data_IF_431007615073
#
_entry.id   IF_431007615073
#
_cell.length_a   1.000
_cell.length_b   1.000
_cell.length_c   1.000
_cell.angle_alpha   90.00
_cell.angle_beta   90.00
_cell.angle_gamma   90.00
#
_symmetry.space_group_name_H-M   'P 1'
#
loop_
_entity.id
_entity.type
_entity.pdbx_description
1 polymer ?
#
# COMPACT_ATOMS: atom_id res chain seq x y z
N UNK A 1 21.57 10.52 20.02
CA UNK A 1 22.01 9.11 18.57
C UNK A 1 21.09 8.45 18.55
N UNK A 2 20.24 7.93 17.75
CA UNK A 2 19.74 6.32 18.16
C UNK A 2 20.65 5.28 18.03
N UNK A 3 20.81 4.39 19.07
CA UNK A 3 21.77 3.45 19.10
C UNK A 3 21.57 2.14 18.57
N UNK A 4 22.48 2.13 17.07
CA UNK A 4 22.33 0.81 16.75
C UNK A 4 22.37 -0.27 17.42
N UNK A 5 23.07 -0.14 18.39
CA UNK A 5 23.19 -1.52 19.61
C UNK A 5 22.15 -1.13 20.14
N UNK A 6 20.84 -1.20 20.04
CA UNK A 6 19.73 -1.98 20.42
C UNK A 6 19.57 -3.26 20.62
N UNK A 7 19.13 -3.93 22.42
CA UNK A 7 19.25 -5.24 22.36
C UNK A 7 17.98 -5.87 21.35
N UNK A 8 16.95 -5.07 21.31
CA UNK A 8 15.58 -5.21 20.34
C UNK A 8 15.95 -5.49 18.68
N UNK A 9 17.22 -5.09 18.02
CA UNK A 9 17.33 -5.44 17.26
C UNK A 9 18.80 -6.35 16.89
N UNK A 10 19.69 -7.27 17.69
CA UNK A 10 20.16 -7.71 17.63
C UNK A 10 20.07 -9.01 16.79
N UNK A 11 18.73 -9.46 16.92
CA UNK A 11 18.41 -10.26 15.55
C UNK A 11 18.32 -10.33 14.29
N UNK A 12 18.17 -9.22 13.88
CA UNK A 12 18.55 -8.29 12.85
C UNK A 12 20.00 -8.67 12.28
N UNK A 13 20.51 -8.93 13.07
CA UNK A 13 22.46 -9.46 12.23
C UNK A 13 22.62 -10.36 11.75
N UNK A 14 23.68 -10.89 10.69
CA UNK A 14 23.25 -11.67 10.10
C UNK A 14 22.74 -11.96 8.69
N UNK A 15 21.23 -10.69 8.77
CA UNK A 15 20.71 -10.45 7.00
C UNK A 15 20.69 -9.30 6.85
N UNK A 16 21.35 -8.29 7.53
CA UNK A 16 22.33 -6.97 6.78
C UNK A 16 23.06 -6.46 8.10
N UNK A 17 23.68 -5.24 7.62
CA UNK A 17 25.31 -4.87 7.81
C UNK A 17 24.58 -3.92 9.19
N UNK A 18 25.47 -3.37 9.97
CA UNK A 18 25.18 -2.29 11.03
C UNK A 18 24.77 -0.96 10.15
N UNK A 19 25.69 -0.53 9.07
CA UNK A 19 25.49 0.61 8.50
C UNK A 19 23.81 0.55 7.82
N UNK A 20 23.36 -0.70 7.12
CA UNK A 20 22.11 -0.65 7.14
C UNK A 20 20.94 -0.56 8.09
N UNK A 21 21.56 -0.74 8.84
CA UNK A 21 20.72 -0.32 10.13
C UNK A 21 20.56 0.48 10.91
N UNK A 22 21.65 1.27 11.05
CA UNK A 22 21.97 2.97 10.72
C UNK A 22 21.13 3.77 9.87
N UNK A 23 20.83 2.99 8.77
CA UNK A 23 20.10 3.78 7.80
C UNK A 23 18.43 3.43 7.86
N UNK A 24 18.32 2.52 8.35
CA UNK A 24 16.71 2.12 8.73
C UNK A 24 16.54 3.16 9.88
N UNK A 25 17.52 3.14 11.14
CA UNK A 25 17.23 3.97 12.38
C UNK A 25 16.88 5.67 12.41
N UNK A 26 18.24 5.66 11.44
CA UNK A 26 18.09 7.57 10.65
C UNK A 26 16.90 7.69 9.61
N UNK A 27 16.03 6.66 9.48
CA UNK A 27 15.09 7.05 8.14
C UNK A 27 13.79 7.99 9.01
N UNK A 28 13.13 8.56 8.31
CA UNK A 28 11.66 9.04 8.49
C UNK A 28 10.69 8.20 7.42
N UNK A 29 10.01 7.34 7.73
CA UNK A 29 8.74 7.20 6.94
C UNK A 29 7.32 7.62 6.68
N UNK A 30 6.83 7.90 5.73
CA UNK A 30 5.39 9.00 5.39
C UNK A 30 4.42 7.63 5.24
N UNK A 31 3.23 7.29 5.55
CA UNK A 31 2.16 6.04 5.47
C UNK A 31 1.04 7.09 5.15
N UNK A 32 0.56 7.33 3.79
CA UNK A 32 -0.64 7.35 3.82
C UNK A 32 -1.66 6.46 3.81
N UNK A 33 -2.63 6.71 4.65
CA UNK A 33 -3.74 5.18 5.20
C UNK A 33 -3.04 3.95 5.95
N UNK A 34 -3.08 4.03 7.36
CA UNK A 34 -2.86 2.96 8.03
C UNK A 34 -4.13 1.77 8.79
N UNK A 35 -4.90 1.25 6.77
CA UNK A 35 -5.07 -0.12 6.79
C UNK A 35 -4.72 -1.17 6.88
N UNK A 36 -5.13 -2.03 6.32
CA UNK A 36 -4.41 -3.67 6.42
C UNK A 36 -2.82 -3.49 6.23
N UNK A 37 -3.14 -2.83 4.73
CA UNK A 37 -1.28 -2.94 4.31
C UNK A 37 -0.74 -1.65 5.03
N UNK A 38 -0.77 -0.85 5.23
CA UNK A 38 -0.03 0.92 5.90
C UNK A 38 0.02 0.45 7.38
N UNK A 39 -1.03 -0.37 7.75
CA UNK A 39 -0.44 -0.42 9.66
C UNK A 39 0.71 -1.36 9.83
N UNK A 40 0.53 -2.57 9.19
CA UNK A 40 1.90 -3.68 9.26
C UNK A 40 3.05 -3.27 8.78
N UNK A 41 2.71 -2.27 7.47
CA UNK A 41 4.28 -1.86 7.26
C UNK A 41 4.67 -1.02 7.99
N UNK A 42 4.37 -0.25 8.31
CA UNK A 42 4.61 0.16 9.59
C UNK A 42 4.97 0.24 10.74
N UNK A 43 4.16 -0.81 11.48
CA UNK A 43 4.79 -1.98 12.46
C UNK A 43 5.98 -2.66 12.41
N UNK A 44 6.13 -3.42 11.54
CA UNK A 44 6.94 -3.88 10.43
C UNK A 44 8.43 -3.12 10.46
N UNK A 45 8.39 -1.67 9.81
CA UNK A 45 9.54 -1.12 9.72
C UNK A 45 9.88 -0.57 11.67
N UNK A 46 9.44 -0.53 12.49
CA UNK A 46 9.36 -0.01 13.55
C UNK A 46 10.20 -1.08 14.53
N UNK A 47 9.55 -2.37 14.15
CA UNK A 47 10.64 -3.70 14.06
C UNK A 47 12.01 -3.89 14.08
N UNK A 48 12.41 -3.17 12.45
CA UNK A 48 13.05 -3.02 12.30
C UNK A 48 14.21 -2.18 12.56
N UNK A 49 13.46 -0.68 13.24
CA UNK A 49 14.61 0.29 13.77
C UNK A 49 14.09 1.55 13.22
N UNK A 50 13.22 1.89 12.01
CA UNK A 50 13.08 3.13 11.74
C UNK A 50 11.71 3.33 13.11
N UNK A 51 12.05 5.04 13.66
CA UNK A 51 12.10 5.55 14.50
C UNK A 51 11.29 6.99 14.35
N UNK A 52 10.92 7.17 12.90
CA UNK A 52 10.44 8.62 12.97
C UNK A 52 9.22 8.19 11.58
N UNK A 53 7.66 8.63 12.05
CA UNK A 53 6.69 8.33 11.05
C UNK A 53 6.07 9.60 11.28
N UNK A 54 5.04 9.98 9.78
CA UNK A 54 3.71 10.45 9.55
C UNK A 54 3.11 9.70 9.47
N UNK A 55 1.81 9.65 9.58
CA UNK A 55 0.54 8.81 9.83
C UNK A 55 -0.16 9.74 9.58
N UNK A 56 -0.99 9.63 8.58
CA UNK A 56 -2.26 9.91 8.11
C UNK A 56 -3.35 8.60 7.91
N UNK A 57 -4.43 9.35 8.35
CA UNK A 57 -5.80 8.00 8.37
C UNK A 57 -6.93 9.01 8.84
N UNK A 58 -8.14 9.11 8.19
CA UNK A 58 -9.18 9.85 8.69
C UNK A 58 -9.80 8.49 9.24
N UNK A 59 -10.12 7.25 9.04
CA UNK A 59 -10.90 5.88 9.57
C UNK A 59 -10.87 6.01 10.76
N UNK A 60 -12.15 5.73 11.54
CA UNK A 60 -11.71 4.74 12.92
C UNK A 60 -11.81 3.38 12.55
N UNK A 61 -11.35 2.45 13.41
CA UNK A 61 -11.24 1.29 13.34
C UNK A 61 -13.10 0.54 13.47
N UNK A 62 -13.60 -0.42 12.49
CA UNK A 62 -15.00 -0.65 12.51
C UNK A 62 -14.77 -2.60 12.25
N UNK A 63 -15.89 -3.44 12.69
CA UNK A 63 -15.42 -4.57 12.58
C UNK A 63 -15.51 -5.99 11.82
N UNK A 64 -15.33 -4.83 10.17
CA UNK A 64 -14.77 -5.29 9.08
C UNK A 64 -13.46 -5.13 9.05
N UNK A 65 -12.88 -4.55 9.91
CA UNK A 65 -11.45 -4.04 9.41
C UNK A 65 -10.18 -5.54 10.48
N UNK A 66 -11.34 -6.06 11.53
CA UNK A 66 -10.59 -7.15 12.03
C UNK A 66 -10.41 -8.59 11.45
N UNK A 67 -10.98 -8.15 10.11
CA UNK A 67 -10.26 -9.48 9.17
C UNK A 67 -9.04 -9.85 8.95
N UNK A 68 -8.05 -8.02 8.80
CA UNK A 68 -6.55 -8.53 8.13
C UNK A 68 -5.87 -7.12 8.31
N UNK A 69 -6.52 -6.19 9.92
CA UNK A 69 -5.73 -5.43 10.18
C UNK A 69 -5.61 -5.49 12.01
N UNK A 70 -4.19 -5.73 12.18
CA UNK A 70 -4.18 -6.42 13.37
C UNK A 70 -4.55 -5.39 14.78
N UNK A 71 -4.32 -4.06 14.61
CA UNK A 71 -4.52 -2.76 15.31
C UNK A 71 -6.74 -3.10 15.29
N UNK A 72 -7.00 -3.59 14.89
CA UNK A 72 -8.42 -4.04 14.61
C UNK A 72 -9.17 -4.66 15.78
N UNK A 73 -9.45 -4.92 16.79
CA UNK A 73 -9.72 -5.62 17.70
C UNK A 73 -11.37 -5.21 18.45
N UNK A 74 -11.98 -5.98 19.23
CA UNK A 74 -13.18 -5.39 20.21
C UNK A 74 -12.98 -4.15 20.57
N UNK A 75 -11.88 -3.96 21.18
CA UNK A 75 -10.67 -2.91 22.63
C UNK A 75 -10.59 -1.68 21.54
N UNK A 76 -10.69 -2.17 20.60
CA UNK A 76 -10.09 -0.55 19.27
C UNK A 76 -11.19 -0.11 18.32
N UNK A 77 -12.53 -0.70 18.14
CA UNK A 77 -13.33 -0.54 17.63
C UNK A 77 -14.08 0.92 17.60
N UNK A 78 -13.92 1.88 16.75
CA UNK A 78 -14.77 3.17 16.98
C UNK A 78 -13.29 4.01 17.60
N UNK A 79 -12.22 3.87 17.52
CA UNK A 79 -10.94 4.78 17.62
C UNK A 79 -10.45 4.71 16.18
N UNK A 80 -9.99 5.80 16.38
CA UNK A 80 -8.59 6.31 15.25
C UNK A 80 -7.40 5.33 15.06
N UNK A 81 -7.71 4.57 13.63
CA UNK A 81 -6.56 4.24 12.89
C UNK A 81 -5.31 4.40 13.24
N UNK A 82 -5.24 6.11 12.98
CA UNK A 82 -3.91 6.60 13.07
C UNK A 82 -3.34 6.70 14.78
N UNK A 83 -3.92 7.05 15.53
CA UNK A 83 -3.81 7.13 17.04
C UNK A 83 -3.69 5.33 17.68
N UNK A 84 -4.45 4.66 17.12
CA UNK A 84 -3.68 3.21 17.84
C UNK A 84 -2.77 2.53 16.93
N UNK A 85 -2.28 2.94 15.72
CA UNK A 85 -0.95 3.19 15.13
C UNK A 85 0.20 3.29 15.95
N UNK A 86 -0.35 4.66 16.39
CA UNK A 86 1.03 5.53 17.04
C UNK A 86 0.95 4.64 18.19
N UNK A 87 -0.02 4.35 19.54
CA UNK A 87 0.34 3.36 20.34
C UNK A 87 0.92 2.39 20.13
N UNK A 88 0.65 1.48 19.25
CA UNK A 88 1.48 0.17 18.83
C UNK A 88 2.52 0.51 18.36
N UNK A 89 2.96 1.27 17.64
CA UNK A 89 4.50 1.94 17.21
C UNK A 89 5.13 1.98 18.67
N UNK A 90 4.73 2.87 19.64
CA UNK A 90 5.37 3.18 20.62
C UNK A 90 5.29 1.93 21.59
N UNK A 91 4.90 1.32 21.59
CA UNK A 91 4.79 -0.42 22.60
C UNK A 91 6.10 -0.84 21.89
N UNK A 92 5.98 -0.91 20.41
CA UNK A 92 7.33 -1.79 20.12
C UNK A 92 8.56 -0.77 20.31
N UNK A 93 8.77 0.50 20.25
CA UNK A 93 9.89 1.22 20.28
C UNK A 93 9.48 2.57 20.99
N UNK A 94 9.10 2.75 22.23
CA UNK A 94 9.02 4.17 22.87
C UNK A 94 10.12 5.55 22.76
N UNK A 95 10.87 5.32 21.96
CA UNK A 95 11.31 6.56 21.36
C UNK A 95 11.02 6.49 20.09
N UNK A 96 10.08 6.42 19.56
CA UNK A 96 8.90 6.41 18.06
C UNK A 96 9.02 7.35 17.97
N UNK A 97 8.98 8.44 17.82
CA UNK A 97 8.20 9.80 16.96
C UNK A 97 7.04 9.81 16.05
N UNK A 98 5.81 9.43 16.44
CA UNK A 98 4.78 9.27 15.57
C UNK A 98 4.09 10.68 15.19
N UNK A 99 4.20 11.12 14.03
CA UNK A 99 3.36 12.40 13.71
C UNK A 99 1.79 12.09 13.18
N UNK A 100 0.69 12.47 13.88
CA UNK A 100 -0.72 11.98 13.71
C UNK A 100 -1.28 12.58 12.47
N UNK A 101 -1.76 12.59 11.39
CA UNK A 101 -2.75 13.18 10.55
C UNK A 101 -4.38 13.05 10.83
N UNK A 102 -5.11 13.12 11.57
CA UNK A 102 -6.18 12.48 11.64
C UNK A 102 -7.28 13.04 10.70
N UNK A 103 -7.17 14.13 9.67
CA UNK A 103 -7.97 14.11 9.01
C UNK A 103 -7.27 13.50 7.48
N UNK A 104 -6.54 12.89 7.59
CA UNK A 104 -5.63 12.19 6.15
C UNK A 104 -4.88 13.23 5.57
N UNK A 105 -4.42 12.71 4.04
CA UNK A 105 -3.58 13.85 3.71
C UNK A 105 -4.26 14.28 2.39
N UNK A 106 -4.48 15.49 2.90
CA UNK A 106 -5.44 16.84 1.84
C UNK A 106 -4.39 17.59 0.79
N UNK A 107 -4.62 18.01 -0.16
CA UNK A 107 -3.83 18.88 -0.95
C UNK A 107 -3.30 20.18 0.07
N UNK A 108 -3.71 20.76 1.17
CA UNK A 108 -3.16 21.59 1.58
C UNK A 108 -1.93 21.14 2.97
N UNK A 109 -1.99 20.48 3.00
CA UNK A 109 -1.21 19.30 4.14
C UNK A 109 0.47 18.29 3.45
N UNK A 110 -0.14 17.94 2.27
CA UNK A 110 0.75 16.77 1.48
C UNK A 110 2.28 17.19 1.95
N UNK A 111 3.04 18.97 2.05
CA UNK A 111 3.87 19.22 2.21
C UNK A 111 4.27 19.07 3.18
N UNK A 112 3.54 19.00 4.38
CA UNK A 112 3.75 18.76 5.63
C UNK A 112 4.35 17.68 6.40
N UNK A 113 3.06 16.89 5.52
CA UNK A 113 3.04 15.64 5.52
C UNK A 113 4.22 14.54 5.69
N UNK A 114 4.73 15.37 4.43
CA UNK A 114 6.24 14.58 3.30
C UNK A 114 7.59 15.46 4.30
N UNK A 115 7.35 16.25 5.44
CA UNK A 115 8.57 17.34 5.55
C UNK A 115 9.31 16.24 6.52
N UNK A 116 10.53 16.05 5.58
CA UNK A 116 12.04 15.31 6.18
C UNK A 116 11.68 13.54 6.40
N UNK A 117 10.75 13.66 5.19
CA UNK A 117 10.53 12.06 4.81
C UNK A 117 11.64 11.53 4.15
N UNK A 118 12.12 10.40 3.99
CA UNK A 118 13.10 10.15 3.63
C UNK A 118 12.59 8.62 2.41
N UNK A 119 11.00 8.07 2.28
CA UNK A 119 9.97 7.39 1.47
C UNK A 119 9.00 7.58 2.44
N UNK A 120 8.12 7.31 0.96
CA UNK A 120 6.70 7.60 1.58
C UNK A 120 6.14 6.19 1.11
N UNK A 121 5.48 5.58 1.73
CA UNK A 121 3.92 4.47 1.34
C UNK A 121 2.83 5.48 0.65
N UNK A 122 2.01 5.69 -0.50
CA UNK A 122 0.62 5.59 -0.53
C UNK A 122 0.14 4.41 -0.79
N UNK A 123 -0.90 3.99 0.64
CA UNK A 123 -1.84 3.45 0.98
C UNK A 123 -3.35 4.22 0.68
N UNK A 124 -3.36 5.43 0.22
CA UNK A 124 -4.65 6.14 -0.11
C UNK A 124 -5.83 5.41 -0.33
N UNK A 125 -6.56 5.63 -0.49
CA UNK A 125 -8.07 5.11 -1.32
C UNK A 125 -7.63 5.88 -3.17
N UNK A 126 -8.00 4.96 -3.43
CA UNK A 126 -8.01 5.10 -4.88
C UNK A 126 -9.23 5.69 -5.64
N UNK A 127 -10.81 6.01 -4.34
CA UNK A 127 -11.46 6.86 -4.68
C UNK A 127 -11.36 8.27 -4.49
N UNK A 128 -10.45 8.70 -4.14
CA UNK A 128 -9.46 10.03 -4.33
C UNK A 128 -8.68 9.81 -4.82
N UNK A 129 -8.19 10.38 -6.35
CA UNK A 129 -7.18 10.52 -6.74
C UNK A 129 -6.21 11.48 -6.99
N UNK A 130 -6.72 12.16 -6.87
CA UNK A 130 -6.35 13.46 -6.44
C UNK A 130 -5.31 13.79 -5.53
N UNK A 131 -5.32 12.34 -4.32
CA UNK A 131 -4.68 12.72 -2.88
C UNK A 131 -3.42 11.57 -3.09
N UNK A 132 -3.41 10.73 -3.68
CA UNK A 132 -2.33 9.68 -4.21
C UNK A 132 -1.47 10.75 -5.60
N UNK A 133 -2.04 11.21 -6.51
CA UNK A 133 -1.45 12.15 -6.90
C UNK A 133 -0.51 13.45 -6.54
N UNK A 134 -1.26 13.61 -5.31
CA UNK A 134 -0.92 15.16 -4.57
C UNK A 134 0.39 14.42 -4.55
N UNK A 135 0.67 13.25 -3.57
CA UNK A 135 1.29 12.50 -2.57
C UNK A 135 2.61 12.37 -3.87
N UNK A 136 2.61 11.88 -4.87
CA UNK A 136 3.58 11.48 -6.06
C UNK A 136 4.12 12.77 -6.44
N UNK A 137 3.64 13.54 -6.89
CA UNK A 137 3.58 15.20 -7.05
C UNK A 137 4.56 15.63 -6.10
N UNK A 138 4.27 16.05 -4.70
CA UNK A 138 5.22 16.23 -3.51
C UNK A 138 6.43 15.43 -3.45
N UNK A 139 6.58 14.11 -3.13
CA UNK A 139 7.08 13.14 -2.87
C UNK A 139 8.67 13.19 -4.42
N UNK A 140 8.06 13.16 -5.95
CA UNK A 140 8.97 13.94 -6.71
C UNK A 140 9.47 15.18 -6.70
N UNK A 141 9.00 15.82 -6.02
CA UNK A 141 9.58 17.45 -5.75
C UNK A 141 10.67 17.55 -4.51
N UNK A 142 10.56 16.42 -3.94
CA UNK A 142 11.33 16.47 -2.96
C UNK A 142 12.14 15.02 -2.94
N UNK A 143 12.15 14.72 -3.95
CA UNK A 143 13.16 13.64 -4.64
C UNK A 143 13.39 12.19 -3.52
N UNK A 144 12.14 12.04 -2.83
CA UNK A 144 11.70 10.93 -2.16
C UNK A 144 11.02 9.74 -2.85
N UNK A 145 11.25 8.29 -2.63
CA UNK A 145 10.53 7.01 -2.89
C UNK A 145 8.92 7.22 -2.97
N UNK A 146 8.28 7.16 -3.65
CA UNK A 146 6.91 6.62 -2.94
C UNK A 146 6.26 5.18 -3.88
N UNK A 147 6.08 4.61 -2.80
CA UNK A 147 5.79 2.95 -2.83
C UNK A 147 4.01 2.91 -2.92
N UNK A 148 3.81 2.35 -3.79
CA UNK A 148 1.99 1.93 -3.89
C UNK A 148 2.36 0.46 -3.49
N UNK A 149 1.93 -0.62 -2.27
CA UNK A 149 1.33 -1.79 -2.28
C UNK A 149 0.39 -2.35 -2.30
N UNK A 150 -0.09 -3.38 -3.13
CA UNK A 150 -2.00 -3.94 -3.35
C UNK A 150 -1.58 -5.13 -2.96
N UNK A 151 -2.41 -5.84 -2.20
CA UNK A 151 -3.09 -6.84 -2.21
C UNK A 151 -3.81 -7.30 -2.87
N UNK A 152 -3.88 -8.83 -3.51
CA UNK A 152 -5.78 -9.26 -4.27
C UNK A 152 -5.43 -10.70 -4.02
N UNK A 153 -5.89 -11.01 -2.94
CA UNK A 153 -6.50 -12.25 -2.44
C UNK A 153 -4.94 -12.95 -1.77
N UNK A 154 -4.59 -14.02 -1.97
CA UNK A 154 -3.13 -14.45 -1.65
C UNK A 154 -2.16 -13.66 -2.32
N UNK A 155 -2.24 -13.11 -3.32
CA UNK A 155 -1.29 -11.93 -3.89
C UNK A 155 -0.66 -10.77 -3.75
N UNK A 156 0.31 -10.28 -3.75
CA UNK A 156 0.60 -8.86 -3.45
C UNK A 156 2.01 -8.79 -4.93
N UNK A 157 1.80 -7.15 -4.73
CA UNK A 157 2.46 -6.37 -5.58
C UNK A 157 3.06 -5.09 -4.62
N UNK A 158 4.04 -4.60 -5.32
CA UNK A 158 4.97 -3.69 -5.11
C UNK A 158 5.30 -2.86 -6.40
N UNK A 159 4.96 -1.15 -6.20
CA UNK A 159 5.66 -0.39 -7.26
C UNK A 159 5.83 0.69 -6.69
N UNK A 160 7.15 1.04 -6.89
CA UNK A 160 7.86 2.27 -6.28
C UNK A 160 8.23 3.03 -7.35
N UNK A 161 7.96 4.35 -7.33
CA UNK A 161 8.05 5.24 -8.24
C UNK A 161 8.94 5.95 -7.74
N UNK A 162 10.35 6.18 -9.19
CA UNK A 162 11.50 6.74 -8.36
C UNK A 162 11.05 8.24 -8.88
N UNK A 163 11.99 8.75 -8.19
CA UNK A 163 11.32 10.97 -8.45
C UNK A 163 11.93 11.47 -9.49
N UNK A 164 13.17 11.15 -10.31
CA UNK A 164 13.44 11.33 -11.49
C UNK A 164 12.92 10.52 -12.94
N UNK A 165 11.99 9.64 -12.60
CA UNK A 165 11.75 8.98 -13.50
C UNK A 165 10.36 9.24 -14.78
N UNK A 166 10.73 8.67 -15.94
CA UNK A 166 9.17 9.54 -17.02
C UNK A 166 8.52 8.26 -16.63
N UNK A 167 8.57 7.37 -16.16
CA UNK A 167 7.50 6.25 -15.22
C UNK A 167 6.95 7.14 -13.74
N UNK A 168 5.83 7.40 -14.15
CA UNK A 168 5.29 8.70 -12.78
C UNK A 168 3.68 7.76 -12.68
N UNK A 169 3.48 7.93 -10.98
CA UNK A 169 2.17 7.83 -10.75
C UNK A 169 1.23 8.08 -11.61
N UNK A 170 0.93 8.98 -12.04
CA UNK A 170 0.04 9.36 -13.26
C UNK A 170 -0.20 8.18 -13.98
N UNK A 171 1.13 8.31 -15.16
CA UNK A 171 0.94 7.48 -15.76
C UNK A 171 0.72 5.58 -15.65
N UNK A 172 1.03 5.78 -14.40
CA UNK A 172 0.79 4.15 -14.26
C UNK A 172 -1.06 4.38 -13.57
N UNK A 173 -1.61 4.61 -13.52
CA UNK A 173 -3.03 4.98 -12.81
C UNK A 173 -3.83 5.12 -14.04
N UNK A 174 -3.04 6.12 -15.27
CA UNK A 174 -4.09 6.66 -16.35
C UNK A 174 -4.51 8.14 -16.13
N UNK A 175 -3.38 8.90 -15.44
CA UNK A 175 -4.40 9.74 -15.22
C UNK A 175 -3.19 11.27 -16.07
N UNK A 176 -3.46 11.93 -15.79
CA UNK A 176 -2.58 13.42 -16.48
C UNK A 176 -1.76 13.62 -15.41
N UNK A 177 -0.91 13.57 -16.48
CA UNK A 177 0.82 14.17 -15.25
C UNK A 177 0.56 15.78 -15.36
N UNK A 178 0.00 16.40 -15.52
CA UNK A 178 -0.03 18.21 -15.81
C UNK A 178 -1.61 18.69 -15.10
N UNK A 179 -2.87 18.16 -15.03
CA UNK A 179 -4.01 18.65 -14.88
C UNK A 179 -3.79 19.23 -13.39
N UNK A 180 -4.44 19.59 -12.95
CA UNK A 180 -4.55 20.34 -11.50
C UNK A 180 -4.94 19.20 -10.76
N UNK A 181 -4.78 18.86 -9.57
CA UNK A 181 -5.69 18.01 -8.71
C UNK A 181 -6.89 18.47 -8.70
N UNK A 182 -7.78 19.39 -8.71
CA UNK A 182 -9.06 19.93 -8.49
C UNK A 182 -9.68 19.08 -9.68
N UNK A 183 -9.38 18.84 -10.72
CA UNK A 183 -9.31 18.02 -12.34
C UNK A 183 -9.68 16.31 -12.05
N UNK A 184 -8.04 16.04 -11.27
CA UNK A 184 -7.93 15.15 -10.82
C UNK A 184 -8.99 14.14 -9.93
N UNK A 185 -9.72 14.83 -9.09
CA UNK A 185 -10.58 14.26 -8.32
C UNK A 185 -11.73 13.84 -9.11
N UNK A 186 -12.02 14.67 -10.12
CA UNK A 186 -13.20 14.21 -11.12
C UNK A 186 -13.20 12.83 -12.04
N UNK A 187 -11.37 12.34 -11.86
CA UNK A 187 -11.30 11.35 -13.16
C UNK A 187 -11.35 9.86 -12.62
N UNK A 188 -11.64 8.99 -12.95
CA UNK A 188 -11.57 7.93 -12.69
C UNK A 188 -10.60 6.71 -13.01
N UNK A 189 -10.05 6.35 -12.27
CA UNK A 189 -8.82 5.51 -11.88
C UNK A 189 -9.18 3.94 -13.00
N UNK A 190 -8.72 3.75 -14.10
CA UNK A 190 -8.87 2.59 -14.70
C UNK A 190 -7.95 1.06 -13.73
N UNK A 191 -9.02 0.75 -12.83
CA UNK A 191 -8.35 -0.41 -12.28
C UNK A 191 -7.72 -1.73 -12.46
N UNK A 192 -7.57 -1.73 -14.44
CA UNK A 192 -7.13 -2.50 -14.89
C UNK A 192 -5.94 -1.99 -15.13
N UNK A 193 -5.10 -1.12 -15.09
CA UNK A 193 -3.78 -0.75 -15.08
C UNK A 193 -3.07 -0.93 -13.88
N UNK A 194 -3.67 -0.95 -13.05
CA UNK A 194 -3.76 -0.80 -11.33
C UNK A 194 -3.09 -1.85 -11.07
N UNK A 195 -4.04 -2.85 -11.34
CA UNK A 195 -3.82 -4.46 -11.26
C UNK A 195 -3.07 -5.30 -12.09
N UNK A 196 -1.81 -5.39 -12.74
CA UNK A 196 -1.69 -5.82 -13.71
C UNK A 196 -1.52 -7.83 -13.82
N UNK A 197 -1.49 -8.26 -12.18
CA UNK A 197 -1.70 -9.33 -12.72
C UNK A 197 -2.72 -9.78 -11.50
N UNK A 198 -4.33 -10.42 -12.30
CA UNK A 198 -5.12 -10.66 -11.17
C UNK A 198 -4.59 -12.10 -11.29
N UNK A 199 -4.74 -12.95 -9.85
CA UNK A 199 -4.33 -13.96 -9.64
C UNK A 199 -5.77 -15.28 -10.30
N UNK A 200 -5.02 -16.07 -10.82
CA UNK A 200 -5.94 -17.15 -11.94
C UNK A 200 -7.15 -17.89 -10.47
N UNK A 201 -7.21 -17.73 -9.86
CA UNK A 201 -8.08 -18.42 -8.72
C UNK A 201 -8.92 -17.16 -8.24
N UNK A 202 -8.99 -15.53 -8.98
CA UNK A 202 -9.59 -14.48 -8.67
C UNK A 202 -11.13 -14.67 -9.38
N UNK A 203 -11.94 -14.45 -8.47
CA UNK A 203 -13.55 -13.98 -9.08
C UNK A 203 -13.14 -12.71 -10.42
N UNK A 204 -12.94 -12.95 -11.59
CA UNK A 204 -12.90 -11.62 -11.93
C UNK A 204 -14.03 -10.89 -12.59
N UNK A 205 -15.39 -11.41 -12.11
CA UNK A 205 -16.33 -10.86 -12.11
C UNK A 205 -17.07 -10.14 -11.15
N UNK A 206 -16.55 -10.95 -9.99
CA UNK A 206 -16.77 -9.72 -8.34
C UNK A 206 -15.65 -8.81 -8.32
N UNK A 207 -14.77 -8.89 -8.99
CA UNK A 207 -13.79 -7.77 -8.41
C UNK A 207 -14.13 -6.67 -9.53
N UNK A 208 -14.51 -6.75 -11.28
CA UNK A 208 -15.13 -5.74 -11.83
C UNK A 208 -16.46 -5.53 -11.24
N UNK A 209 -17.76 -5.93 -10.83
CA UNK A 209 -18.31 -5.19 -9.85
C UNK A 209 -18.13 -4.31 -8.82
N UNK A 210 -17.03 -4.93 -8.10
CA UNK A 210 -16.45 -3.98 -7.21
C UNK A 210 -15.51 -2.62 -7.56
N UNK A 211 -15.35 -2.69 -8.72
CA UNK A 211 -14.62 -1.53 -9.30
C UNK A 211 -16.32 -0.62 -10.12
N UNK A 212 -17.38 -0.70 -10.07
CA UNK A 212 -18.18 -0.45 -10.85
C UNK A 212 -19.35 0.38 -9.33
N UNK A 213 -19.47 1.38 -9.72
CA UNK A 213 -20.51 2.16 -8.93
C UNK A 213 -21.61 1.32 -8.60
N UNK A 214 -22.74 0.91 -7.02
CA UNK A 214 -23.65 0.76 -7.27
C UNK A 214 -24.57 1.23 -7.63
N UNK A 215 -26.19 0.95 -7.35
CA UNK A 215 -27.13 1.52 -7.98
C UNK A 215 -27.88 2.53 -6.92
N UNK A 216 -27.22 2.70 -5.78
CA UNK A 216 -27.10 3.62 -5.13
C UNK A 216 -25.92 4.95 -4.86
N UNK A 217 -25.23 4.66 -6.15
CA UNK A 217 -24.13 5.43 -5.69
C UNK A 217 -22.46 4.91 -4.90
N UNK A 218 -22.95 3.80 -4.05
CA UNK A 218 -22.02 3.40 -2.94
C UNK A 218 -20.91 2.69 -4.00
N UNK A 219 -19.71 2.48 -3.41
CA UNK A 219 -18.62 1.37 -3.91
C UNK A 219 -18.29 0.65 -2.70
N UNK A 220 -18.41 -0.53 -3.00
CA UNK A 220 -18.34 -1.87 -1.99
C UNK A 220 -16.46 -1.44 -1.79
N UNK A 221 -16.36 -2.24 -0.60
CA UNK A 221 -15.09 -2.15 -0.17
C UNK A 221 -13.92 -3.00 -0.89
N UNK A 222 -12.98 -3.15 -1.68
CA UNK A 222 -12.38 -4.39 -2.24
C UNK A 222 -12.03 -5.08 -2.00
N UNK A 223 -12.24 -6.49 -1.65
CA UNK A 223 -11.67 -7.52 -0.80
C UNK A 223 -10.47 -7.47 -0.54
N UNK A 224 -10.18 -7.91 0.99
CA UNK A 224 -8.47 -8.05 1.41
C UNK A 224 -8.94 -9.05 2.44
N UNK A 225 -7.80 -10.04 2.79
CA UNK A 225 -7.73 -11.28 3.32
C UNK A 225 -6.50 -11.04 4.25
N UNK A 226 -6.21 -11.90 5.49
CA UNK A 226 -5.22 -11.07 5.81
C UNK A 226 -3.96 -11.68 5.40
N UNK A 227 -3.70 -13.06 4.68
CA UNK A 227 -2.47 -13.74 4.40
C UNK A 227 -2.28 -12.56 2.55
N UNK A 228 -3.07 -12.06 2.49
CA UNK A 228 -2.53 -11.15 1.12
C UNK A 228 -1.99 -10.28 1.56
N UNK A 229 -2.64 -9.61 2.58
CA UNK A 229 -2.52 -8.08 3.43
C UNK A 229 -0.84 -8.45 3.98
N UNK A 230 -0.27 -9.65 4.94
CA UNK A 230 0.47 -10.30 5.69
C UNK A 230 1.93 -10.29 4.22
N UNK A 231 1.27 -10.77 3.04
CA UNK A 231 2.29 -10.95 1.92
C UNK A 231 3.15 -9.42 1.48
N UNK A 232 1.70 -8.74 1.13
CA UNK A 232 1.83 -7.13 0.82
C UNK A 232 2.73 -6.82 1.78
N UNK A 233 2.75 -6.62 3.08
CA UNK A 233 2.98 -6.01 4.13
C UNK A 233 5.03 -6.24 3.93
N UNK A 234 4.69 -7.63 3.79
CA UNK A 234 6.33 -7.97 3.89
C UNK A 234 6.97 -8.22 2.33
N UNK A 235 6.35 -7.92 1.55
CA UNK A 235 7.57 -7.71 0.59
C UNK A 235 7.40 -5.87 0.48
N UNK A 236 6.09 -5.56 0.63
CA UNK A 236 6.57 -3.80 0.86
C UNK A 236 7.52 -3.50 1.89
N UNK A 237 7.44 -3.66 3.18
CA UNK A 237 8.95 -3.61 4.38
C UNK A 237 10.31 -4.00 3.22
N UNK A 238 10.16 -5.09 2.83
CA UNK A 238 11.77 -5.26 1.93
C UNK A 238 11.92 -4.28 0.76
N UNK A 239 10.67 -3.71 0.22
CA UNK A 239 11.03 -3.14 -0.68
C UNK A 239 11.67 -1.70 0.14
N UNK A 240 10.98 -1.43 0.92
CA UNK A 240 11.38 -0.37 2.12
C UNK A 240 12.68 -0.25 2.50
N UNK A 241 13.20 -1.82 3.23
CA UNK A 241 14.03 -1.52 3.15
C UNK A 241 15.80 -1.32 2.11
N UNK A 242 15.32 -2.33 1.01
CA UNK A 242 16.16 -1.92 -0.21
C UNK A 242 16.56 -0.20 -0.91
N UNK A 243 15.22 0.52 -0.49
CA UNK A 243 15.27 1.37 -1.09
C UNK A 243 15.78 2.52 -0.40
N UNK A 244 15.56 2.37 1.61
CA UNK A 244 16.07 3.32 2.17
C UNK A 244 17.37 2.81 2.56
N UNK A 245 18.46 1.69 2.39
CA UNK A 245 19.51 1.55 2.11
C UNK A 245 20.53 2.13 0.89
N UNK A 246 19.57 2.18 0.14
CA UNK A 246 20.04 2.61 -1.54
C UNK A 246 20.27 4.26 -1.52
N UNK A 247 18.85 4.71 -0.21
CA UNK A 247 19.03 6.20 -0.64
C UNK A 247 20.02 6.88 0.51
N UNK A 248 20.97 5.92 1.58
CA UNK A 248 21.65 6.36 2.10
C UNK A 248 23.12 5.80 1.59
N UNK A 249 23.13 5.81 0.55
CA UNK A 249 24.57 5.10 -0.08
C UNK A 249 25.32 3.80 0.14
N UNK A 250 24.15 2.84 0.18
CA UNK A 250 25.39 1.81 0.43
C UNK A 250 24.57 0.87 -0.73
N UNK A 251 25.69 0.64 -1.47
CA UNK A 251 25.45 -0.27 -2.63
C UNK A 251 25.67 -1.73 -2.52
N UNK A 252 24.45 -2.74 -2.85
CA UNK A 252 24.35 -3.81 -2.98
C UNK A 252 24.35 -4.43 -3.88
N UNK A 253 25.09 -4.99 -4.68
CA UNK A 253 25.42 -5.25 -6.20
C UNK A 253 23.88 -6.71 -6.09
N UNK A 254 23.45 -6.92 -5.38
CA UNK A 254 22.75 -8.34 -5.21
C UNK A 254 21.23 -7.69 -4.53
N UNK A 255 20.96 -6.83 -4.12
CA UNK A 255 19.91 -6.19 -3.94
C UNK A 255 19.90 -5.13 -3.74
N UNK A 256 19.22 -4.88 -5.16
CA UNK A 256 18.62 -3.47 -6.03
C UNK A 256 17.43 -3.34 -5.82
N UNK A 257 17.13 -1.58 -5.39
CA UNK A 257 15.38 -1.88 -5.31
C UNK A 257 14.99 -1.65 -6.48
N UNK A 258 13.58 -2.17 -6.74
CA UNK A 258 12.88 -2.73 -7.96
C UNK A 258 11.62 -1.39 -7.85
N UNK A 259 12.13 -0.80 -9.63
CA UNK A 259 11.85 0.36 -9.53
C UNK A 259 10.65 0.15 -10.91
N UNK A 260 9.38 1.15 -10.69
CA UNK A 260 8.22 1.08 -11.58
C UNK A 260 9.24 1.49 -13.42
N UNK A 261 8.96 0.99 -14.08
CA UNK A 261 7.97 0.53 -14.97
C UNK A 261 7.78 -1.04 -14.42
N UNK A 262 9.17 -1.60 -13.82
CA UNK A 262 9.03 -3.06 -13.17
C UNK A 262 8.75 -2.91 -11.57
N UNK A 263 7.60 -3.69 -11.37
CA UNK A 263 6.78 -4.20 -10.09
C UNK A 263 7.49 -5.55 -9.59
N UNK A 264 7.63 -5.94 -8.12
CA UNK A 264 7.67 -6.93 -7.59
C UNK A 264 6.03 -7.75 -6.85
N UNK A 265 6.12 -8.81 -7.89
CA UNK A 265 5.04 -9.32 -7.51
C UNK A 265 5.15 -11.00 -7.25
N UNK A 266 4.58 -11.17 -5.53
CA UNK A 266 4.73 -13.10 -5.29
C UNK A 266 2.94 -12.80 -4.98
N UNK A 267 3.13 -14.66 -5.29
CA UNK A 267 1.84 -15.39 -4.56
C UNK A 267 2.08 -16.55 -4.05
N UNK A 268 1.35 -16.42 -2.80
CA UNK A 268 1.66 -17.26 -2.23
C UNK A 268 0.39 -18.54 -2.25
N UNK A 269 -0.24 -18.47 -3.00
CA UNK A 269 -1.33 -19.34 -2.74
C UNK A 269 -0.49 -20.37 -4.52
N UNK A 270 0.01 -19.74 -5.32
CA UNK A 270 0.58 -20.32 -6.52
C UNK A 270 2.25 -21.11 -6.27
N UNK A 271 2.69 -20.45 -5.10
CA UNK A 271 4.47 -20.01 -5.04
C UNK A 271 4.77 -19.89 -5.68
N UNK A 272 4.29 -18.85 -5.87
CA UNK A 272 5.06 -17.90 -7.69
C UNK A 272 5.67 -16.66 -6.96
N UNK A 273 6.97 -16.24 -7.14
CA UNK A 273 7.29 -14.68 -7.17
C UNK A 273 8.23 -14.09 -8.81
N UNK A 274 7.78 -12.86 -9.21
CA UNK A 274 8.40 -12.66 -10.30
C UNK A 274 8.46 -11.28 -10.38
N UNK A 275 9.41 -10.75 -11.20
CA UNK A 275 9.53 -9.13 -11.61
C UNK A 275 8.46 -8.95 -12.51
N UNK A 276 7.23 -8.15 -13.21
CA UNK A 276 6.24 -7.92 -13.76
C UNK A 276 6.98 -6.25 -14.35
N UNK A 277 6.79 -6.23 -15.75
CA UNK A 277 6.37 -4.70 -16.49
C UNK A 277 5.36 -4.30 -16.79
N UNK A 278 5.05 -3.29 -16.11
CA UNK A 278 4.16 -2.29 -16.34
C UNK A 278 4.13 -1.68 -17.61
N UNK A 279 2.68 -1.43 -17.89
CA UNK A 279 2.42 -0.38 -19.77
C UNK A 279 1.41 -1.51 -20.14
N UNK A 280 1.47 -0.59 -21.24
CA UNK A 280 0.06 -0.46 -22.24
C UNK A 280 0.29 -2.00 -22.82
N UNK A 281 1.04 -2.82 -23.11
CA UNK A 281 1.28 -4.34 -23.53
C UNK A 281 0.99 -5.15 -22.55
N UNK A 282 1.54 -4.82 -20.96
CA UNK A 282 1.06 -5.60 -19.99
C UNK A 282 -0.16 -5.73 -19.47
N UNK A 283 -0.73 -4.53 -19.80
CA UNK A 283 -2.41 -4.15 -19.62
C UNK A 283 -3.05 -5.19 -21.18
N UNK A 284 -3.26 -4.36 -21.81
CA UNK A 284 -3.52 -5.38 -22.81
C UNK A 284 -3.59 -6.75 -23.20
N UNK A 285 -2.11 -7.53 -22.41
CA UNK A 285 -2.18 -9.22 -22.23
C UNK A 285 -2.92 -9.00 -21.42
N UNK A 286 -3.20 -8.43 -20.14
CA UNK A 286 -4.18 -9.12 -19.23
C UNK A 286 -5.76 -9.32 -19.33
N UNK A 287 -6.10 -7.90 -20.19
CA UNK A 287 -7.60 -7.85 -20.58
C UNK A 287 -7.95 -9.26 -21.40
N UNK A 288 -7.00 -9.39 -22.55
CA UNK A 288 -6.90 -10.58 -22.93
C UNK A 288 -6.67 -11.95 -22.62
N UNK A 289 -5.81 -12.09 -21.43
CA UNK A 289 -6.10 -13.36 -20.37
C UNK A 289 -7.34 -13.33 -19.68
N UNK A 290 -7.92 -12.52 -19.44
CA UNK A 290 -9.16 -12.68 -18.65
C UNK A 290 -10.62 -12.69 -19.84
N UNK A 291 -10.32 -12.32 -20.45
CA UNK A 291 -11.36 -12.14 -21.39
C UNK A 291 -11.68 -13.70 -22.06
N UNK A 292 -10.20 -14.49 -22.04
CA UNK A 292 -10.59 -15.64 -22.28
C UNK A 292 -10.47 -16.98 -21.41
N UNK A 293 -10.12 -16.55 -20.05
CA UNK A 293 -10.56 -17.22 -19.27
C UNK A 293 -12.18 -17.20 -19.15
N UNK A 294 -13.00 -16.08 -19.00
CA UNK A 294 -14.50 -15.60 -18.77
C UNK A 294 -14.86 -16.44 -19.71
N UNK A 295 -14.76 -16.65 -20.96
CA UNK A 295 -15.13 -17.37 -22.29
C UNK A 295 -14.84 -18.65 -22.40
N UNK A 296 -13.55 -19.21 -21.98
CA UNK A 296 -13.74 -20.50 -21.49
C UNK A 296 -14.18 -21.50 -20.24
N UNK A 297 -14.65 -20.63 -19.61
CA UNK A 297 -15.50 -21.00 -18.19
C UNK A 297 -14.47 -21.40 -16.79
N UNK A 298 -12.95 -20.96 -17.30
CA UNK A 298 -12.06 -21.36 -15.93
C UNK A 298 -11.52 -20.70 -15.04
N UNK A 299 -12.62 -18.73 -15.28
CA UNK A 299 -13.10 -18.33 -14.10
C UNK A 299 -13.70 -18.98 -12.57
N UNK A 300 -12.79 -18.88 -11.63
CA UNK A 300 -13.57 -19.31 -10.78
C UNK A 300 -15.59 -18.36 -10.44
N UNK A 301 -16.30 -19.27 -10.36
CA UNK A 301 -17.55 -18.24 -10.67
C UNK A 301 -18.21 -18.24 -9.29
N UNK A 302 -17.76 -16.68 -9.00
CA UNK A 302 -18.12 -16.74 -7.75
C UNK A 302 -19.31 -16.49 -7.11
N UNK A 303 -19.36 -16.92 -6.04
CA UNK A 303 -21.06 -17.48 -5.17
C UNK A 303 -22.03 -15.77 -4.98
N UNK A 304 -20.51 -14.38 -5.02
CA UNK A 304 -21.81 -13.33 -4.34
C UNK A 304 -21.95 -12.53 -6.07
N UNK A 305 -22.53 -11.65 -5.80
CA UNK A 305 -23.11 -10.75 -6.65
C UNK A 305 -22.82 -9.14 -5.69
N UNK A 306 -23.15 -8.10 -6.73
CA UNK A 306 -22.86 -6.68 -5.67
C UNK A 306 -24.21 -7.06 -4.36
N UNK A 307 -24.72 -7.00 -4.89
CA UNK A 307 -25.87 -7.12 -4.12
C UNK A 307 -25.83 -8.09 -2.76
N UNK A 308 -25.43 -9.55 -2.83
CA UNK A 308 -24.64 -9.99 -1.96
C UNK A 308 -23.88 -9.47 -1.24
N UNK A 309 -22.92 -8.78 -1.54
CA UNK A 309 -21.51 -8.22 -1.12
C UNK A 309 -22.09 -6.58 0.11
N UNK A 310 -23.08 -5.93 -1.02
CA UNK A 310 -23.47 -4.93 -0.55
C UNK A 310 -24.32 -5.34 1.34
N UNK A 311 -25.35 -6.09 0.74
CA UNK A 311 -26.01 -7.21 2.02
C UNK A 311 -25.44 -7.36 3.52
N UNK A 312 -24.19 -7.84 2.68
CA UNK A 312 -23.12 -8.78 3.96
C UNK A 312 -22.79 -7.37 4.46
N UNK A 313 -22.04 -6.28 3.77
CA UNK A 313 -21.34 -5.54 4.37
C UNK A 313 -22.28 -4.37 5.66
N UNK A 314 -23.97 -3.83 4.90
CA UNK A 314 -24.49 -3.39 5.57
C UNK A 314 -25.75 -4.05 6.77
N UNK A 315 -25.38 -5.07 6.63
CA UNK A 315 -25.98 -5.96 7.75
C UNK A 315 -25.55 -6.17 9.37
N UNK A 316 -24.72 -4.89 9.94
CA UNK A 316 -24.24 -4.77 10.96
C UNK A 316 -24.89 -3.41 12.23
N UNK A 317 -26.41 -3.19 11.54
CA UNK A 317 -27.34 -2.34 12.38
C UNK A 317 -28.36 -2.93 12.47
N UNK A 318 -28.48 -4.05 12.84
CA UNK A 318 -29.70 -4.31 13.88
C UNK A 318 -30.19 -5.65 14.43
N UNK A 319 -29.54 -5.81 15.63
CA UNK A 319 -29.99 -6.21 17.07
C UNK A 319 -29.38 -5.92 18.52
#
# INVERSE_FOLDING_TARGET
MKSVDSPEFSRNYGFWSEAEQQALVSSRVAIAGVGGVGFQVGTKLARMGVSSFSIADPEDFEPQNANRVPGATTATYGRSKAEVFREQVREINPRAVVHVYRDGVTVDNVDEFLRGATLVFDESETTHPEIGTGIARAARALGIPDLLVVNVGFAAQVTAFHPQSRFTFERFMGLSETAPLAEIASATVDFSRFLPYIPPYSDLRGLVAMTTDGPDGSRPSLPSIAPGVDLASAIGTTQAFLHLTAAAGIVNRRRRPIWAPRLAYLDAYTVRGRIIRAGKAAHLRHVLVAAARDRFGRNPRGAYTHDDIARRAGGGSSS
#
